data_IF_585060156469
#
_entry.id   IF_585060156469
#
_cell.length_a   1.000
_cell.length_b   1.000
_cell.length_c   1.000
_cell.angle_alpha   90.00
_cell.angle_beta   90.00
_cell.angle_gamma   90.00
#
_symmetry.space_group_name_H-M   'P 1'
#
loop_
_entity.id
_entity.type
_entity.pdbx_description
1 polymer ?
#
# COMPACT_ATOMS: atom_id res chain seq x y z
N UNK A 1 -64.43 -11.67 27.85
CA UNK A 1 -63.75 -10.58 26.94
C UNK A 1 -62.26 -10.74 27.54
N UNK A 2 -61.70 -11.51 26.46
CA UNK A 2 -60.18 -11.60 26.09
C UNK A 2 -59.87 -10.26 25.61
N UNK A 3 -58.89 -9.64 26.69
CA UNK A 3 -57.92 -8.60 26.30
C UNK A 3 -56.51 -8.99 25.72
N UNK A 4 -56.55 -8.91 24.61
CA UNK A 4 -55.18 -8.94 23.53
C UNK A 4 -54.11 -7.57 24.04
N UNK A 5 -53.22 -7.69 24.49
CA UNK A 5 -52.21 -6.82 24.63
C UNK A 5 -51.55 -7.21 23.47
N UNK A 6 -51.46 -6.18 22.58
CA UNK A 6 -50.84 -5.87 21.24
C UNK A 6 -49.69 -5.27 21.79
N UNK A 7 -48.12 -6.35 22.04
CA UNK A 7 -46.87 -5.34 21.89
C UNK A 7 -46.31 -5.34 20.72
N UNK A 8 -46.46 -4.15 20.75
CA UNK A 8 -45.84 -3.17 19.24
C UNK A 8 -44.65 -2.67 19.75
N UNK A 9 -43.46 -3.51 20.46
CA UNK A 9 -42.04 -2.50 20.11
C UNK A 9 -41.04 -2.83 18.86
N UNK A 10 -41.10 -2.26 17.90
CA UNK A 10 -40.16 -2.12 17.21
C UNK A 10 -39.51 -0.32 17.17
N UNK A 11 -38.59 -0.78 18.35
CA UNK A 11 -37.34 0.45 18.30
C UNK A 11 -36.58 0.19 16.97
N UNK A 12 -37.13 1.53 15.91
CA UNK A 12 -36.66 1.31 15.13
C UNK A 12 -35.25 2.35 15.22
N UNK A 13 -34.04 1.36 15.34
CA UNK A 13 -33.17 2.27 15.56
C UNK A 13 -32.33 3.35 14.31
N UNK A 14 -32.70 4.40 15.07
CA UNK A 14 -32.25 5.75 14.22
C UNK A 14 -30.36 6.02 14.06
N UNK A 15 -30.32 4.93 12.89
CA UNK A 15 -28.88 5.62 12.54
C UNK A 15 -28.82 6.57 12.35
N UNK A 16 -27.77 7.85 12.06
CA UNK A 16 -27.16 8.66 11.53
C UNK A 16 -27.55 8.96 9.69
N UNK A 17 -28.03 9.88 9.34
CA UNK A 17 -28.92 9.90 8.15
C UNK A 17 -28.16 9.40 7.19
N UNK A 18 -26.87 9.36 6.99
CA UNK A 18 -26.04 9.05 5.73
C UNK A 18 -25.86 7.42 6.31
N UNK A 19 -26.01 6.99 7.64
CA UNK A 19 -25.71 5.27 7.66
C UNK A 19 -26.91 4.85 7.53
N UNK A 20 -28.17 5.42 7.63
CA UNK A 20 -29.46 4.80 6.53
C UNK A 20 -29.99 4.92 5.64
N UNK A 21 -28.55 5.26 4.41
CA UNK A 21 -28.76 5.53 3.30
C UNK A 21 -28.05 4.03 2.48
N UNK A 22 -27.16 3.42 3.17
CA UNK A 22 -26.48 2.19 3.05
C UNK A 22 -27.09 0.93 3.08
N UNK A 23 -27.03 0.27 2.47
CA UNK A 23 -27.61 -1.36 2.23
C UNK A 23 -26.99 -2.35 2.44
N UNK A 24 -27.83 -3.39 3.04
CA UNK A 24 -26.98 -4.50 3.19
C UNK A 24 -26.57 -5.40 2.70
N UNK A 25 -25.41 -5.83 2.39
CA UNK A 25 -24.18 -6.47 1.52
C UNK A 25 -23.67 -7.50 2.09
N UNK A 26 -23.34 -8.55 0.73
CA UNK A 26 -21.71 -9.37 1.59
C UNK A 26 -21.27 -9.09 0.54
N UNK A 27 -19.91 -9.06 0.63
CA UNK A 27 -18.98 -9.51 0.11
C UNK A 27 -17.98 -10.42 -0.29
N UNK A 28 -17.41 -11.01 -1.05
CA UNK A 28 -17.15 -12.42 -1.76
C UNK A 28 -15.93 -12.97 -0.08
N UNK A 29 -15.41 -13.94 0.58
CA UNK A 29 -15.02 -14.24 1.46
C UNK A 29 -15.77 -13.67 2.66
N UNK A 30 -16.60 -13.14 3.02
CA UNK A 30 -16.92 -12.15 4.30
C UNK A 30 -18.67 -13.17 4.39
N UNK A 31 -18.81 -13.95 5.67
CA UNK A 31 -19.63 -14.56 6.23
C UNK A 31 -20.83 -13.82 6.65
N UNK A 32 -20.88 -12.59 6.96
CA UNK A 32 -21.76 -11.54 7.28
C UNK A 32 -22.04 -10.51 7.01
N UNK A 33 -23.21 -10.04 7.52
CA UNK A 33 -23.85 -8.52 6.23
C UNK A 33 -22.77 -7.30 6.85
N UNK A 34 -22.69 -6.91 5.79
CA UNK A 34 -22.10 -5.49 6.02
C UNK A 34 -22.78 -3.87 5.44
N UNK A 35 -22.58 -3.03 5.27
CA UNK A 35 -23.01 -1.77 4.63
C UNK A 35 -22.50 -1.47 3.74
N UNK A 36 -23.24 -1.02 2.25
CA UNK A 36 -22.32 -1.22 1.07
C UNK A 36 -23.58 0.25 0.61
N UNK A 37 -22.77 0.97 -0.04
CA UNK A 37 -23.47 1.98 -0.53
C UNK A 37 -22.37 2.66 -1.82
N UNK A 38 -22.78 4.28 -1.68
CA UNK A 38 -22.04 4.92 -2.44
C UNK A 38 -22.60 6.41 -1.98
N UNK A 39 -21.40 7.40 -2.44
CA UNK A 39 -21.72 8.64 -2.43
C UNK A 39 -21.41 9.35 -3.56
N UNK A 40 -22.54 9.83 -4.33
CA UNK A 40 -21.96 10.87 -5.76
C UNK A 40 -21.60 12.46 -5.39
N UNK A 41 -20.30 12.40 -6.38
CA UNK A 41 -19.35 13.45 -5.98
C UNK A 41 -19.40 14.10 -7.56
N UNK A 42 -19.27 15.59 -7.98
CA UNK A 42 -18.37 15.55 -8.93
C UNK A 42 -16.76 15.57 -9.19
N UNK A 43 -16.54 14.58 -10.26
CA UNK A 43 -15.75 14.26 -10.55
C UNK A 43 -14.71 15.76 -10.49
N UNK A 44 -14.89 16.79 -11.55
CA UNK A 44 -13.99 18.18 -10.82
C UNK A 44 -14.78 19.45 -9.98
N UNK A 45 -14.61 18.87 -8.06
CA UNK A 45 -14.93 19.87 -7.55
C UNK A 45 -15.01 21.19 -7.45
N UNK A 46 -13.49 21.80 -7.79
CA UNK A 46 -14.04 23.26 -7.85
C UNK A 46 -14.86 23.71 -9.11
N UNK A 47 -15.18 22.98 -10.26
CA UNK A 47 -16.17 23.96 -11.29
C UNK A 47 -17.46 23.21 -10.50
N UNK A 48 -17.39 21.95 -10.06
CA UNK A 48 -19.03 21.74 -9.42
C UNK A 48 -19.89 21.33 -10.86
N UNK A 49 -19.35 20.96 -11.82
CA UNK A 49 -20.29 21.02 -13.52
C UNK A 49 -19.54 19.78 -13.88
N UNK A 50 -20.71 19.63 -14.44
CA UNK A 50 -19.64 17.86 -16.04
C UNK A 50 -20.69 17.03 -14.90
N UNK A 51 -19.21 15.88 -15.25
CA UNK A 51 -19.46 14.69 -14.85
C UNK A 51 -19.64 14.58 -13.30
N UNK A 52 -19.96 13.49 -12.78
CA UNK A 52 -20.07 13.03 -11.58
C UNK A 52 -19.66 11.30 -11.65
N UNK A 53 -19.10 11.37 -10.14
CA UNK A 53 -18.82 10.04 -9.75
C UNK A 53 -19.07 9.60 -9.07
N UNK A 54 -19.31 8.21 -8.45
CA UNK A 54 -19.85 7.37 -7.08
C UNK A 54 -19.02 6.96 -6.26
N UNK A 55 -18.40 7.88 -5.45
CA UNK A 55 -17.54 6.97 -4.13
C UNK A 55 -17.96 5.99 -3.77
N UNK A 56 -17.57 4.55 -3.79
CA UNK A 56 -17.87 3.61 -3.15
C UNK A 56 -17.54 3.16 -1.79
N UNK A 57 -18.44 2.90 -0.64
CA UNK A 57 -18.18 3.33 0.41
C UNK A 57 -19.10 1.28 1.06
N UNK A 58 -17.93 0.94 1.90
CA UNK A 58 -18.34 -0.71 3.11
C UNK A 58 -17.97 0.30 4.40
N UNK A 59 -19.31 0.25 4.61
CA UNK A 59 -19.17 -0.11 6.53
C UNK A 59 -19.23 -1.32 6.89
N UNK A 60 -18.23 -1.62 8.08
CA UNK A 60 -18.74 -2.85 9.08
C UNK A 60 -19.08 -2.41 9.65
N UNK A 61 -20.08 -2.13 10.55
CA UNK A 61 -20.63 -2.20 11.72
C UNK A 61 -19.82 -2.84 13.19
N UNK A 62 -20.13 -1.76 14.69
CA UNK A 62 -19.18 -2.33 15.80
C UNK A 62 -19.90 -3.47 15.68
N UNK A 63 -19.23 -3.72 16.68
CA UNK A 63 -20.69 -5.16 17.31
C UNK A 63 -21.08 -4.67 18.80
N UNK A 64 -20.65 -3.82 19.20
CA UNK A 64 -21.30 -2.58 20.52
C UNK A 64 -21.94 -1.17 19.96
N UNK A 65 -23.32 -1.40 19.40
CA UNK A 65 -24.16 0.06 19.21
C UNK A 65 -23.76 0.67 20.36
N UNK A 66 -24.33 0.35 21.36
CA UNK A 66 -24.54 0.97 22.94
C UNK A 66 -23.22 1.53 23.18
N UNK A 67 -22.02 1.82 23.20
CA UNK A 67 -20.79 2.27 23.81
C UNK A 67 -19.90 2.74 22.39
N UNK A 68 -20.21 2.74 21.24
CA UNK A 68 -19.99 2.81 20.29
C UNK A 68 -18.80 4.05 20.12
N UNK A 69 -17.51 4.12 19.58
CA UNK A 69 -16.61 5.14 19.90
C UNK A 69 -16.77 5.75 18.32
N UNK A 70 -15.81 6.61 18.24
CA UNK A 70 -15.74 7.21 16.44
C UNK A 70 -14.66 6.25 15.98
N UNK A 71 -15.18 6.18 14.26
CA UNK A 71 -15.20 5.33 13.38
C UNK A 71 -13.83 5.10 13.46
N UNK A 72 -13.20 3.83 12.81
CA UNK A 72 -11.67 3.54 12.09
C UNK A 72 -11.85 3.84 10.27
N UNK A 73 -11.38 4.72 9.90
CA UNK A 73 -11.22 5.03 8.37
C UNK A 73 -9.82 4.65 7.75
N UNK A 74 -9.69 3.47 7.19
CA UNK A 74 -8.53 2.55 6.33
C UNK A 74 -8.37 3.45 5.27
N UNK A 75 -6.84 4.04 4.75
CA UNK A 75 -6.54 4.09 3.45
C UNK A 75 -5.40 3.26 3.15
N UNK A 76 -6.10 2.80 2.09
CA UNK A 76 -5.11 2.27 0.93
C UNK A 76 -3.83 2.59 0.69
N UNK A 77 -2.75 2.07 0.72
CA UNK A 77 -1.51 2.40 -0.76
C UNK A 77 -1.62 2.32 -1.92
N UNK A 78 -0.78 1.91 -2.02
CA UNK A 78 -0.09 2.06 -3.72
C UNK A 78 0.63 3.05 -4.64
N UNK A 79 -0.14 4.33 -4.28
CA UNK A 79 -1.40 4.90 -4.84
C UNK A 79 -2.43 4.09 -5.67
N UNK A 80 -3.34 3.46 -6.15
CA UNK A 80 -3.89 2.95 -6.39
C UNK A 80 -4.63 1.61 -5.97
N UNK A 81 -4.68 0.75 -4.83
CA UNK A 81 -4.91 0.53 -4.04
C UNK A 81 -6.37 0.68 -3.57
N UNK A 82 -7.72 -0.40 -3.45
CA UNK A 82 -8.88 0.22 -3.18
C UNK A 82 -9.26 -0.43 -1.85
N UNK A 83 -9.58 0.70 -0.74
CA UNK A 83 -9.89 0.61 0.77
C UNK A 83 -10.52 -0.77 1.20
N UNK A 84 -11.88 -1.11 0.23
CA UNK A 84 -12.57 -2.34 -0.08
C UNK A 84 -12.22 -3.27 -0.04
N UNK A 85 -10.50 -3.83 -0.42
CA UNK A 85 -9.79 -4.95 -0.20
C UNK A 85 -9.96 -5.02 1.07
N UNK A 86 -9.61 -4.09 2.25
CA UNK A 86 -9.44 -4.78 3.60
C UNK A 86 -10.32 -4.99 4.41
N UNK A 87 -11.82 -5.32 3.95
CA UNK A 87 -13.27 -5.69 4.39
C UNK A 87 -12.93 -6.89 5.03
N UNK A 88 -11.89 -8.09 4.02
CA UNK A 88 -11.50 -9.60 4.76
C UNK A 88 -11.43 -9.33 5.79
N UNK A 89 -9.84 -8.78 5.99
CA UNK A 89 -9.30 -8.77 7.32
C UNK A 89 -10.09 -7.87 8.64
N UNK A 90 -10.66 -6.92 8.38
CA UNK A 90 -11.48 -6.31 9.31
C UNK A 90 -12.70 -7.47 10.06
N UNK A 91 -13.35 -7.75 8.40
CA UNK A 91 -14.50 -8.96 9.37
C UNK A 91 -13.89 -10.31 10.04
N UNK A 92 -12.61 -10.55 9.93
CA UNK A 92 -11.85 -11.64 10.45
C UNK A 92 -11.06 -11.47 11.39
N UNK A 93 -9.24 -11.44 10.76
CA UNK A 93 -8.18 -11.73 11.66
C UNK A 93 -8.59 -10.37 12.40
N UNK A 94 -8.96 -8.97 11.83
CA UNK A 94 -9.33 -7.45 12.38
C UNK A 94 -10.77 -7.41 13.60
N UNK A 95 -10.86 -8.49 13.97
CA UNK A 95 -12.59 -8.16 14.09
C UNK A 95 -12.45 -7.41 15.57
N UNK A 96 -11.45 -7.40 16.12
CA UNK A 96 -11.31 -6.44 17.36
C UNK A 96 -11.69 -4.79 16.82
N UNK A 97 -10.95 -5.01 16.00
CA UNK A 97 -11.39 -3.01 15.91
C UNK A 97 -12.49 -2.87 15.80
N UNK A 98 -13.68 -3.69 15.60
CA UNK A 98 -14.79 -3.23 15.29
C UNK A 98 -15.51 -3.42 16.74
N UNK A 99 -15.05 -4.10 17.85
CA UNK A 99 -15.56 -4.21 18.75
C UNK A 99 -16.54 -3.12 19.27
N UNK A 100 -16.08 -1.71 19.06
CA UNK A 100 -16.37 -0.49 19.49
C UNK A 100 -16.45 0.48 18.63
N UNK A 101 -16.27 0.44 17.09
CA UNK A 101 -16.06 1.10 16.28
C UNK A 101 -16.19 0.73 15.00
N UNK A 102 -17.16 1.85 14.22
CA UNK A 102 -17.26 1.07 12.21
C UNK A 102 -16.03 1.03 11.62
N UNK A 103 -15.83 0.72 11.02
CA UNK A 103 -14.63 0.10 10.51
C UNK A 103 -15.41 0.51 8.96
N UNK A 104 -14.97 1.74 8.55
CA UNK A 104 -15.35 2.80 7.37
C UNK A 104 -14.02 2.55 6.08
N UNK A 105 -14.46 2.19 4.98
CA UNK A 105 -13.68 1.52 3.35
C UNK A 105 -14.49 1.88 2.53
N UNK A 106 -13.08 3.67 1.77
CA UNK A 106 -14.22 4.59 1.14
C UNK A 106 -13.30 4.00 -0.05
N UNK A 107 -13.42 3.50 -1.39
CA UNK A 107 -12.60 3.59 -2.71
C UNK A 107 -12.28 5.02 -2.84
N UNK A 108 -10.96 5.29 -2.50
CA UNK A 108 -10.51 6.49 -3.42
C UNK A 108 -10.76 6.80 -4.64
N UNK A 109 -11.44 8.20 -5.22
CA UNK A 109 -11.53 8.49 -6.46
C UNK A 109 -10.58 7.61 -7.78
N UNK A 110 -10.85 6.92 -8.63
CA UNK A 110 -10.09 6.20 -9.21
C UNK A 110 -9.58 4.69 -8.65
N UNK A 111 -10.24 4.30 -7.66
CA UNK A 111 -9.76 2.99 -6.90
C UNK A 111 -11.05 1.71 -6.99
N UNK A 112 -10.93 1.01 -6.84
CA UNK A 112 -11.52 -0.30 -6.51
C UNK A 112 -13.01 0.27 -7.48
N UNK A 113 -14.02 0.31 -6.98
CA UNK A 113 -15.63 0.70 -7.91
C UNK A 113 -15.57 2.11 -7.79
N UNK A 114 -15.04 3.02 -7.65
CA UNK A 114 -14.87 4.63 -7.11
C UNK A 114 -14.29 5.08 -8.70
N UNK A 115 -15.15 4.77 -9.73
CA UNK A 115 -14.56 5.38 -10.92
C UNK A 115 -13.12 4.70 -11.66
N UNK A 116 -12.99 3.80 -11.53
CA UNK A 116 -11.61 2.86 -11.77
C UNK A 116 -10.91 2.98 -12.47
N UNK A 117 -9.52 3.74 -12.30
CA UNK A 117 -8.57 4.42 -13.22
C UNK A 117 -8.02 2.93 -13.83
N UNK A 118 -8.57 1.73 -14.34
CA UNK A 118 -7.54 0.68 -15.00
C UNK A 118 -8.03 0.01 -15.88
N UNK A 119 -7.68 -0.75 -16.78
CA UNK A 119 -7.82 -1.17 -17.80
C UNK A 119 -7.49 -3.00 -17.81
N UNK A 120 -8.27 -3.93 -18.53
CA UNK A 120 -8.12 -5.03 -17.90
C UNK A 120 -6.82 -5.40 -18.96
N UNK A 121 -5.39 -6.16 -18.00
CA UNK A 121 -3.97 -7.04 -18.33
C UNK A 121 -4.58 -8.37 -18.99
N UNK A 122 -3.74 -8.79 -19.91
CA UNK A 122 -3.53 -10.37 -20.24
C UNK A 122 -2.38 -10.33 -19.50
N UNK A 123 -2.33 -11.54 -18.23
CA UNK A 123 -1.44 -11.82 -17.43
C UNK A 123 -0.45 -12.78 -18.45
N UNK A 124 0.66 -12.60 -19.45
CA UNK A 124 1.51 -14.33 -19.48
C UNK A 124 2.18 -13.90 -19.26
N UNK A 125 3.27 -14.78 -18.93
CA UNK A 125 4.66 -14.95 -18.95
C UNK A 125 5.50 -13.58 -18.86
N UNK A 126 5.61 -12.98 -20.09
CA UNK A 126 5.81 -11.78 -21.12
C UNK A 126 5.56 -10.73 -20.27
N UNK A 127 4.27 -10.73 -19.79
CA UNK A 127 3.68 -9.38 -19.07
C UNK A 127 4.18 -9.52 -17.49
N UNK A 128 4.53 -10.52 -16.77
CA UNK A 128 5.31 -10.05 -15.59
C UNK A 128 6.81 -10.02 -16.22
N UNK A 129 7.39 -10.17 -16.64
CA UNK A 129 8.60 -9.79 -16.82
C UNK A 129 9.06 -8.55 -17.76
N UNK A 130 7.57 -8.05 -18.25
CA UNK A 130 7.75 -7.08 -18.70
C UNK A 130 8.03 -5.71 -17.90
N UNK A 131 8.89 -4.59 -18.70
CA UNK A 131 9.41 -3.02 -18.35
C UNK A 131 8.13 -2.41 -17.37
N UNK A 132 8.36 -1.98 -16.20
CA UNK A 132 7.43 -1.08 -15.63
C UNK A 132 6.47 0.37 -16.13
N UNK A 133 5.66 -0.04 -16.42
CA UNK A 133 4.74 1.18 -17.68
C UNK A 133 5.54 1.14 -19.02
N UNK A 134 5.23 0.07 -19.81
CA UNK A 134 6.03 -0.03 -21.58
C UNK A 134 5.27 1.50 -22.36
N UNK A 135 6.00 1.77 -22.94
CA UNK A 135 5.20 3.40 -23.33
C UNK A 135 4.00 3.32 -24.39
N UNK A 136 4.05 1.87 -25.24
CA UNK A 136 2.36 1.94 -25.65
C UNK A 136 1.53 1.52 -24.59
N UNK A 137 1.94 1.03 -23.61
CA UNK A 137 0.91 0.44 -22.55
C UNK A 137 0.39 1.90 -21.74
N UNK A 138 1.23 2.69 -21.78
CA UNK A 138 0.94 4.11 -20.80
C UNK A 138 -0.11 4.93 -21.73
N UNK A 139 0.62 4.84 -23.10
CA UNK A 139 -0.48 5.10 -24.81
C UNK A 139 -1.76 4.80 -24.36
N UNK A 140 -2.03 3.76 -24.70
CA UNK A 140 -2.90 2.77 -24.27
C UNK A 140 -4.16 3.32 -23.47
N UNK A 141 -3.46 3.00 -22.06
CA UNK A 141 -4.19 3.03 -21.03
C UNK A 141 -4.88 4.77 -20.96
N UNK A 142 -4.10 5.68 -20.92
CA UNK A 142 -4.32 6.69 -20.98
C UNK A 142 -5.58 7.28 -22.66
N UNK A 143 -5.51 6.62 -23.15
CA UNK A 143 -6.31 7.28 -24.11
C UNK A 143 -7.51 6.43 -23.92
N UNK A 144 -7.64 5.09 -23.56
CA UNK A 144 -9.04 4.19 -23.23
C UNK A 144 -9.68 5.68 -21.91
N UNK A 145 -8.37 5.81 -20.63
CA UNK A 145 -9.54 6.74 -19.87
C UNK A 145 -10.08 7.77 -20.10
N UNK A 146 -9.28 8.42 -20.89
CA UNK A 146 -9.35 10.04 -21.48
C UNK A 146 -10.86 9.50 -21.77
N UNK A 147 -11.70 8.98 -22.27
CA UNK A 147 -13.05 9.00 -22.94
C UNK A 147 -13.87 8.79 -21.47
N UNK A 148 -13.45 8.36 -20.39
CA UNK A 148 -14.39 8.43 -19.39
C UNK A 148 -14.14 9.16 -17.74
N UNK A 149 -12.74 8.97 -18.14
CA UNK A 149 -12.57 10.16 -16.61
C UNK A 149 -11.65 11.62 -17.05
N UNK A 150 -11.33 12.38 -16.14
CA UNK A 150 -10.59 13.56 -16.36
C UNK A 150 -9.34 13.23 -15.21
N UNK A 151 -8.30 12.82 -15.99
CA UNK A 151 -7.12 12.33 -15.22
C UNK A 151 -6.26 13.12 -14.24
N UNK A 152 -6.54 14.44 -14.63
CA UNK A 152 -6.65 16.11 -14.14
C UNK A 152 -6.78 15.87 -12.32
N UNK A 153 -8.08 15.28 -12.21
CA UNK A 153 -8.97 15.11 -11.29
C UNK A 153 -8.75 14.00 -9.70
N UNK A 154 -7.52 13.47 -10.37
CA UNK A 154 -7.15 12.36 -9.21
C UNK A 154 -5.52 12.58 -8.47
N UNK A 155 -5.85 13.63 -7.35
CA UNK A 155 -4.11 13.78 -6.57
C UNK A 155 -5.63 13.82 -5.68
N UNK A 156 -4.05 13.04 -4.45
CA UNK A 156 -4.65 13.31 -3.02
C UNK A 156 -5.72 14.34 -2.46
N UNK A 157 -5.08 15.45 -2.07
CA UNK A 157 -5.90 16.59 -2.06
C UNK A 157 -7.58 16.65 -1.99
N UNK A 158 -7.55 16.35 -3.38
CA UNK A 158 -9.09 16.25 -4.07
C UNK A 158 -9.73 14.94 -3.26
N UNK A 159 -8.76 13.68 -3.20
CA UNK A 159 -9.09 12.82 -2.29
C UNK A 159 -9.78 12.85 -1.18
N UNK A 160 -9.14 13.54 -0.44
CA UNK A 160 -9.05 13.36 1.00
C UNK A 160 -10.24 14.76 1.28
N UNK A 161 -11.12 15.73 0.70
CA UNK A 161 -11.65 16.38 0.57
C UNK A 161 -12.86 15.51 -0.11
N UNK A 162 -13.00 14.14 -0.71
CA UNK A 162 -13.63 13.46 -1.15
C UNK A 162 -14.36 12.17 0.39
N UNK A 163 -13.21 12.30 1.30
CA UNK A 163 -13.19 11.28 2.01
C UNK A 163 -13.96 12.21 3.60
N UNK A 164 -13.98 13.73 3.41
CA UNK A 164 -14.34 14.61 4.33
C UNK A 164 -15.61 14.65 4.35
N UNK A 165 -16.28 14.37 2.83
CA UNK A 165 -17.86 14.64 2.24
C UNK A 165 -18.20 13.42 2.73
N UNK A 166 -17.93 12.18 2.31
CA UNK A 166 -18.37 10.72 3.05
C UNK A 166 -18.22 10.82 4.17
N UNK A 167 -17.40 11.20 5.39
CA UNK A 167 -17.44 11.43 6.78
C UNK A 167 -18.54 12.02 6.84
N UNK A 168 -19.05 13.44 6.55
CA UNK A 168 -20.15 13.91 6.64
C UNK A 168 -21.38 13.75 6.38
N UNK A 169 -21.71 12.88 5.24
CA UNK A 169 -22.36 12.37 4.62
C UNK A 169 -23.26 11.14 5.91
N UNK A 170 -22.09 10.34 6.33
CA UNK A 170 -22.26 8.98 7.18
C UNK A 170 -23.12 9.84 8.57
N UNK A 171 -22.67 11.17 8.72
CA UNK A 171 -22.62 11.65 10.15
C UNK A 171 -21.66 11.35 11.20
N UNK A 172 -20.36 11.06 10.75
CA UNK A 172 -19.52 11.00 12.03
C UNK A 172 -18.88 12.86 12.20
N UNK A 173 -18.55 13.31 13.35
CA UNK A 173 -17.74 14.38 13.47
C UNK A 173 -16.35 14.27 13.32
N UNK A 174 -15.99 12.94 14.39
CA UNK A 174 -14.05 13.11 14.21
C UNK A 174 -14.11 11.79 13.55
N UNK A 175 -13.12 11.39 13.12
CA UNK A 175 -12.92 9.88 12.88
C UNK A 175 -11.24 9.86 13.36
N UNK A 176 -11.13 8.47 13.52
CA UNK A 176 -9.39 7.77 13.27
C UNK A 176 -9.01 7.50 12.05
N UNK A 177 -8.10 7.71 11.79
CA UNK A 177 -7.47 7.16 10.52
C UNK A 177 -6.34 6.00 10.55
N UNK A 178 -6.16 5.43 9.95
CA UNK A 178 -5.15 4.37 9.67
C UNK A 178 -4.29 4.22 8.23
N UNK A 179 -3.20 4.66 7.89
CA UNK A 179 -2.77 4.47 6.36
C UNK A 179 -1.68 4.01 6.75
N UNK A 180 -1.39 3.06 5.35
CA UNK A 180 -0.24 2.13 4.81
C UNK A 180 0.23 2.81 3.65
N UNK A 181 1.11 2.67 3.65
CA UNK A 181 2.30 3.09 2.71
C UNK A 181 1.64 4.30 2.09
N UNK A 182 1.63 4.91 0.64
CA UNK A 182 1.15 5.96 0.37
C UNK A 182 -0.32 6.71 1.71
N UNK A 183 -1.06 5.23 1.97
CA UNK A 183 -2.28 5.74 2.41
C UNK A 183 -1.66 6.88 3.73
N UNK A 184 -0.51 6.74 4.50
CA UNK A 184 0.33 7.83 5.33
C UNK A 184 0.26 9.39 4.94
N UNK A 185 0.23 9.45 3.49
CA UNK A 185 0.46 10.73 2.64
C UNK A 185 -1.24 10.65 2.83
N UNK A 186 -1.95 10.25 2.18
CA UNK A 186 -3.29 10.71 2.25
C UNK A 186 -3.74 10.96 3.90
N UNK A 187 -3.45 10.12 4.92
CA UNK A 187 -3.65 10.86 6.27
C UNK A 187 -3.31 11.78 6.73
N UNK A 188 -2.05 12.23 6.62
CA UNK A 188 -0.97 13.39 6.55
C UNK A 188 -1.82 14.43 5.72
N UNK A 189 -2.44 14.18 4.90
CA UNK A 189 -2.96 15.25 3.69
C UNK A 189 -4.63 15.77 4.21
N UNK A 190 -5.35 14.98 4.24
CA UNK A 190 -6.14 14.93 5.39
C UNK A 190 -6.18 15.43 6.90
N UNK A 191 -5.21 15.31 7.77
CA UNK A 191 -4.90 15.61 8.92
C UNK A 191 -4.73 16.99 8.41
N UNK A 192 -3.75 17.46 7.40
CA UNK A 192 -3.68 19.05 7.19
C UNK A 192 -4.99 19.60 6.92
N UNK A 193 -6.14 18.99 6.01
CA UNK A 193 -7.26 19.76 5.29
C UNK A 193 -8.24 19.66 6.38
N UNK A 194 -8.36 19.47 6.89
CA UNK A 194 -9.60 18.51 8.25
C UNK A 194 -9.40 18.21 9.76
N UNK A 195 -8.10 19.31 10.13
CA UNK A 195 -7.60 18.68 11.55
C UNK A 195 -8.82 18.98 12.39
N UNK A 196 -9.63 19.93 12.65
CA UNK A 196 -10.79 19.41 13.80
C UNK A 196 -11.75 18.13 13.69
N UNK A 197 -11.53 17.52 12.58
CA UNK A 197 -12.05 15.94 12.44
C UNK A 197 -11.24 14.67 12.72
N UNK A 198 -10.37 15.09 12.81
CA UNK A 198 -9.26 13.79 13.45
C UNK A 198 -8.92 13.85 14.61
N UNK A 199 -9.46 12.48 14.99
CA UNK A 199 -9.41 11.96 16.26
C UNK A 199 -7.92 11.75 17.06
N UNK A 200 -7.37 10.46 15.92
CA UNK A 200 -6.26 9.66 16.00
C UNK A 200 -5.65 9.67 14.62
N UNK A 201 -4.14 9.52 14.27
CA UNK A 201 -3.94 8.81 13.00
C UNK A 201 -2.72 7.73 13.49
N UNK A 202 -3.22 6.43 12.72
CA UNK A 202 -1.61 5.53 13.04
C UNK A 202 -1.33 5.29 10.73
N UNK A 203 0.13 5.72 11.44
CA UNK A 203 0.82 5.63 9.69
C UNK A 203 2.14 4.30 9.81
N UNK A 204 1.87 3.71 8.86
CA UNK A 204 2.50 2.21 8.49
C UNK A 204 3.26 2.55 7.43
N UNK A 205 4.71 2.66 7.38
CA UNK A 205 5.65 2.69 6.42
C UNK A 205 5.19 3.59 5.49
N UNK A 206 6.23 4.92 6.61
CA UNK A 206 5.84 6.42 6.28
C UNK A 206 6.17 6.79 4.88
N UNK A 207 5.01 7.28 3.88
CA UNK A 207 5.29 7.93 3.09
C UNK A 207 4.99 9.72 3.35
N UNK A 208 5.82 10.46 3.74
CA UNK A 208 5.66 12.03 3.82
C UNK A 208 5.19 12.53 2.94
N UNK A 209 4.11 14.10 2.71
CA UNK A 209 3.98 14.35 1.42
C UNK A 209 4.95 15.12 0.61
N UNK A 210 6.34 15.54 1.49
CA UNK A 210 7.63 15.52 0.35
C UNK A 210 8.12 14.70 -0.49
N UNK A 211 8.03 12.89 0.07
CA UNK A 211 8.81 12.08 -0.27
C UNK A 211 8.21 11.89 -1.57
N UNK A 212 9.53 12.07 -2.62
CA UNK A 212 9.36 12.14 -4.21
C UNK A 212 9.70 10.76 -4.39
N UNK A 213 8.12 10.25 -4.64
CA UNK A 213 8.86 8.56 -4.87
C UNK A 213 8.52 8.68 -6.83
N UNK A 214 9.73 8.06 -7.16
CA UNK A 214 10.71 7.16 -6.76
C UNK A 214 11.85 7.75 -6.71
N UNK A 215 11.85 8.42 -6.00
CA UNK A 215 13.58 9.00 -5.87
C UNK A 215 14.20 8.76 -5.05
N UNK A 216 13.95 7.86 -4.03
CA UNK A 216 14.82 7.36 -2.70
C UNK A 216 14.22 5.47 -3.18
N UNK A 217 14.33 4.83 -3.84
CA UNK A 217 13.28 3.73 -3.82
C UNK A 217 15.05 2.78 -3.94
N UNK A 218 15.30 3.19 -4.85
CA UNK A 218 16.64 2.52 -5.29
C UNK A 218 17.83 2.23 -4.08
N UNK A 219 18.03 3.78 -3.09
CA UNK A 219 18.92 3.49 -1.50
C UNK A 219 17.82 2.90 -0.77
N UNK A 220 16.47 2.99 -0.37
CA UNK A 220 16.05 2.19 0.31
C UNK A 220 15.97 0.83 0.39
N UNK A 221 16.05 -0.23 -1.55
CA UNK A 221 16.04 -0.98 -1.25
C UNK A 221 17.51 -1.58 -1.28
N UNK A 222 18.49 -0.68 -2.04
CA UNK A 222 20.00 -1.24 -1.06
C UNK A 222 20.53 -1.44 0.32
N UNK A 223 19.77 -0.49 1.02
CA UNK A 223 19.79 -0.72 2.31
C UNK A 223 18.60 -2.09 2.95
N UNK A 224 18.10 -2.24 2.37
CA UNK A 224 17.03 -3.66 2.87
C UNK A 224 17.61 -4.91 2.49
N UNK A 225 18.43 -5.11 1.17
CA UNK A 225 19.20 -6.01 0.69
C UNK A 225 20.10 -6.19 1.30
N UNK A 226 21.08 -5.62 1.87
CA UNK A 226 22.00 -4.89 2.63
C UNK A 226 22.12 -6.28 3.78
N UNK A 227 20.94 -5.47 4.58
CA UNK A 227 20.45 -5.94 5.92
C UNK A 227 19.81 -7.44 6.02
N UNK A 228 19.61 -7.80 5.05
CA UNK A 228 18.90 -9.91 4.69
C UNK A 228 20.06 -10.05 4.47
N UNK A 229 21.47 -9.82 3.53
CA UNK A 229 22.35 -10.93 3.21
C UNK A 229 22.99 -10.53 4.51
N UNK A 230 23.22 -10.00 5.17
CA UNK A 230 23.99 -9.57 6.65
C UNK A 230 22.90 -10.61 7.64
N UNK A 231 21.83 -10.79 7.69
CA UNK A 231 20.83 -11.35 8.10
C UNK A 231 21.00 -13.37 7.84
N UNK A 232 21.40 -13.56 6.60
CA UNK A 232 21.95 -14.58 5.85
C UNK A 232 23.17 -15.03 6.44
N UNK A 233 23.89 -14.12 6.41
CA UNK A 233 25.55 -14.13 6.96
C UNK A 233 25.52 -15.04 8.34
N UNK A 234 24.45 -14.53 9.01
CA UNK A 234 24.07 -14.35 10.18
C UNK A 234 23.81 -15.74 10.78
N UNK A 235 22.92 -15.86 10.33
CA UNK A 235 21.82 -17.31 10.33
C UNK A 235 22.81 -19.10 9.67
N UNK A 236 23.02 -19.47 10.83
CA UNK A 236 24.08 -20.34 10.79
C UNK A 236 23.50 -21.57 9.15
N UNK A 237 22.20 -21.60 9.29
CA UNK A 237 21.90 -22.88 8.17
C UNK A 237 21.85 -21.82 6.67
N UNK A 238 21.64 -20.50 6.84
CA UNK A 238 21.56 -19.99 5.74
C UNK A 238 23.48 -19.59 5.44
N UNK A 239 23.73 -19.16 6.34
CA UNK A 239 25.29 -19.34 5.84
C UNK A 239 26.26 -20.49 5.42
N UNK A 240 25.48 -21.75 5.81
CA UNK A 240 25.40 -22.59 5.60
C UNK A 240 25.74 -23.11 3.86
N UNK A 241 24.56 -22.63 3.78
CA UNK A 241 23.97 -23.09 2.40
C UNK A 241 24.20 -21.96 1.21
N UNK A 242 24.96 -21.11 1.97
CA UNK A 242 24.84 -19.52 0.85
C UNK A 242 26.20 -18.82 1.59
N UNK A 243 27.60 -19.22 1.36
CA UNK A 243 28.65 -18.74 2.44
C UNK A 243 28.97 -17.35 1.68
N UNK A 244 29.21 -17.06 0.29
CA UNK A 244 29.04 -16.04 -0.68
C UNK A 244 27.83 -14.88 -1.07
N UNK A 245 27.31 -14.98 -0.35
CA UNK A 245 25.82 -14.75 -0.36
C UNK A 245 25.87 -13.01 -1.46
N UNK A 246 26.82 -12.49 -0.84
CA UNK A 246 27.13 -11.12 -1.16
C UNK A 246 27.97 -11.56 -2.20
N UNK A 247 28.74 -11.69 -2.81
CA UNK A 247 29.48 -11.90 -3.80
C UNK A 247 28.65 -12.81 -5.08
N UNK A 248 27.42 -13.64 -4.74
CA UNK A 248 26.58 -14.00 -5.63
C UNK A 248 25.69 -13.00 -6.29
N UNK A 249 25.10 -12.42 -5.28
CA UNK A 249 24.26 -10.99 -5.48
C UNK A 249 25.03 -9.86 -6.51
N UNK A 250 26.20 -9.99 -6.48
CA UNK A 250 26.49 -8.90 -7.46
C UNK A 250 27.32 -9.64 -8.63
N UNK A 251 27.40 -10.59 -8.72
CA UNK A 251 27.73 -11.85 -9.78
C UNK A 251 26.62 -11.92 -10.61
N UNK A 252 25.41 -12.28 -10.30
CA UNK A 252 23.78 -12.31 -10.87
C UNK A 252 23.71 -10.17 -11.53
N UNK A 253 24.23 -9.74 -11.12
CA UNK A 253 23.57 -8.34 -11.43
C UNK A 253 24.83 -8.11 -12.83
N UNK A 254 25.96 -8.49 -12.50
CA UNK A 254 27.43 -8.34 -13.75
C UNK A 254 26.82 -9.41 -14.96
N UNK A 255 26.47 -10.35 -14.44
CA UNK A 255 25.46 -11.43 -15.45
C UNK A 255 24.83 -10.63 -16.24
N UNK A 256 23.91 -10.44 -15.82
CA UNK A 256 22.70 -9.44 -16.22
C UNK A 256 23.14 -8.28 -17.09
N UNK A 257 24.11 -7.22 -16.57
CA UNK A 257 24.48 -6.42 -17.66
C UNK A 257 25.08 -6.52 -18.64
N UNK A 258 25.73 -8.07 -18.93
CA UNK A 258 26.48 -7.92 -20.00
C UNK A 258 25.50 -8.56 -20.59
N UNK A 259 24.43 -9.18 -20.81
CA UNK A 259 23.03 -10.38 -21.45
C UNK A 259 21.92 -10.36 -20.52
N UNK A 260 20.72 -10.13 -21.01
CA UNK A 260 19.28 -10.76 -20.34
C UNK A 260 19.67 -12.33 -20.22
N UNK A 261 19.19 -12.61 -19.42
CA UNK A 261 19.38 -14.38 -18.80
C UNK A 261 17.98 -14.80 -19.70
N UNK A 262 18.42 -16.13 -20.52
CA UNK A 262 17.09 -17.05 -21.33
C UNK A 262 16.97 -18.06 -20.68
N UNK A 263 15.19 -17.89 -20.30
CA UNK A 263 15.15 -19.33 -19.14
C UNK A 263 13.99 -20.12 -20.37
N UNK A 264 13.76 -21.36 -20.27
CA UNK A 264 12.34 -22.08 -20.92
C UNK A 264 11.48 -21.59 -20.09
N UNK A 265 10.61 -21.36 -20.24
CA UNK A 265 8.96 -21.79 -19.33
C UNK A 265 7.58 -22.41 -19.95
N UNK A 266 7.57 -23.46 -18.89
CA UNK A 266 6.16 -23.98 -19.46
C UNK A 266 5.30 -23.57 -18.44
N UNK A 267 4.11 -23.36 -19.37
CA UNK A 267 2.68 -22.43 -18.65
C UNK A 267 2.39 -24.11 -18.18
N UNK A 268 1.52 -23.41 -17.26
CA UNK A 268 0.71 -24.06 -16.46
C UNK A 268 -1.01 -24.91 -16.98
N UNK A 269 -0.86 -24.29 -18.20
CA UNK A 269 -2.37 -24.61 -19.11
C UNK A 269 -1.43 -25.57 -20.35
N UNK A 270 -0.34 -26.24 -20.04
CA UNK A 270 0.08 -26.90 -21.07
C UNK A 270 0.20 -26.69 -22.32
N UNK A 271 0.60 -25.62 -22.57
CA UNK A 271 0.94 -24.58 -23.73
C UNK A 271 2.14 -25.12 -24.06
N UNK A 272 2.26 -24.61 -25.43
CA UNK A 272 3.88 -24.97 -25.67
C UNK A 272 4.66 -23.85 -24.75
N UNK A 273 6.21 -24.84 -24.56
CA UNK A 273 7.25 -24.00 -23.73
C UNK A 273 7.70 -22.71 -24.54
N UNK A 274 8.18 -21.74 -23.75
CA UNK A 274 8.37 -20.20 -24.36
C UNK A 274 9.34 -19.69 -23.61
N UNK A 275 10.33 -19.56 -24.35
CA UNK A 275 11.66 -18.67 -23.90
C UNK A 275 10.93 -17.25 -23.73
N UNK A 276 12.02 -16.94 -22.45
CA UNK A 276 11.71 -15.61 -21.85
C UNK A 276 12.69 -15.19 -21.75
N UNK A 277 12.82 -13.88 -21.48
CA UNK A 277 14.34 -13.04 -21.06
C UNK A 277 14.14 -12.45 -19.93
N UNK A 278 14.82 -12.30 -19.30
CA UNK A 278 15.42 -11.83 -17.77
C UNK A 278 16.21 -10.48 -17.80
N UNK A 279 15.80 -9.58 -17.81
CA UNK A 279 16.71 -8.25 -18.04
C UNK A 279 16.76 -7.86 -16.48
N UNK A 280 18.24 -7.30 -16.50
CA UNK A 280 18.72 -6.53 -14.99
C UNK A 280 18.03 -5.95 -14.34
N UNK A 281 17.53 -4.86 -14.80
CA UNK A 281 16.11 -4.07 -14.03
C UNK A 281 14.84 -4.95 -13.72
N UNK A 282 14.31 -5.64 -14.08
CA UNK A 282 13.67 -6.83 -13.97
C UNK A 282 14.03 -7.36 -12.81
N UNK A 283 14.84 -7.94 -13.11
CA UNK A 283 15.58 -8.79 -11.98
C UNK A 283 15.60 -8.07 -9.92
N UNK A 284 16.16 -7.08 -10.49
CA UNK A 284 16.28 -6.00 -9.31
C UNK A 284 14.81 -5.44 -8.90
N UNK A 285 14.28 -5.31 -9.55
CA UNK A 285 12.63 -4.93 -9.15
C UNK A 285 12.14 -6.37 -8.75
N UNK A 286 12.48 -7.08 -9.14
CA UNK A 286 11.42 -8.29 -8.66
C UNK A 286 11.75 -8.65 -6.97
N UNK A 287 13.22 -8.81 -7.39
CA UNK A 287 13.61 -8.58 -5.38
C UNK A 287 13.36 -7.49 -4.31
N UNK A 288 13.23 -6.45 -5.32
CA UNK A 288 13.15 -5.30 -4.69
C UNK A 288 11.64 -5.32 -4.36
N UNK A 289 10.71 -6.19 -4.98
CA UNK A 289 8.74 -6.59 -4.56
C UNK A 289 9.01 -7.51 -3.56
N UNK A 290 9.78 -8.37 -3.83
CA UNK A 290 9.44 -9.28 -2.68
C UNK A 290 10.22 -9.00 -1.06
N UNK A 291 10.94 -7.87 -1.02
CA UNK A 291 11.34 -7.27 -0.13
C UNK A 291 10.64 -6.45 0.53
N UNK A 292 8.86 -6.77 0.19
CA UNK A 292 7.82 -5.77 0.98
C UNK A 292 7.57 -6.89 1.75
N UNK A 293 7.70 -7.62 2.31
CA UNK A 293 7.18 -9.21 3.22
C UNK A 293 8.39 -10.24 3.03
N UNK A 294 7.85 -10.23 4.25
CA UNK A 294 9.54 -11.66 5.11
C UNK A 294 9.28 -12.66 4.43
N UNK A 295 7.90 -13.33 4.18
CA UNK A 295 7.81 -14.72 3.70
C UNK A 295 8.50 -14.64 2.20
N UNK A 296 8.68 -13.70 1.16
CA UNK A 296 9.39 -13.71 0.26
C UNK A 296 10.73 -13.36 0.39
N UNK A 297 10.94 -12.29 1.18
CA UNK A 297 12.37 -12.31 1.35
C UNK A 297 13.04 -13.33 1.57
N UNK A 298 12.59 -14.25 2.89
CA UNK A 298 13.60 -15.30 3.29
C UNK A 298 13.56 -16.62 1.71
N UNK A 299 13.04 -16.32 0.88
CA UNK A 299 13.48 -17.16 -0.74
C UNK A 299 14.66 -16.65 -1.15
N UNK A 300 14.92 -15.39 -0.98
CA UNK A 300 15.58 -14.06 -1.92
C UNK A 300 17.51 -14.69 -2.33
N UNK A 301 18.32 -15.32 -0.72
CA UNK A 301 19.05 -16.13 -0.77
C UNK A 301 19.49 -17.28 -1.88
N UNK A 302 18.23 -18.09 -2.10
CA UNK A 302 18.10 -19.52 -2.31
C UNK A 302 18.26 -18.70 -4.13
N UNK A 303 17.36 -18.28 -4.28
CA UNK A 303 16.81 -17.47 -5.67
C UNK A 303 17.92 -16.67 -6.56
N UNK A 304 19.15 -16.00 -5.24
CA UNK A 304 20.23 -14.85 -5.99
C UNK A 304 21.40 -16.00 -6.33
N UNK A 305 21.55 -16.81 -5.02
CA UNK A 305 22.46 -17.94 -5.29
C UNK A 305 22.95 -18.50 -6.62
N UNK A 306 21.26 -19.28 -6.84
CA UNK A 306 20.77 -20.41 -8.03
C UNK A 306 20.91 -19.56 -9.44
N UNK A 307 20.42 -18.13 -9.26
CA UNK A 307 20.96 -17.05 -10.72
C UNK A 307 22.42 -17.05 -10.73
N UNK A 308 23.03 -16.98 -9.56
CA UNK A 308 24.69 -16.55 -10.07
C UNK A 308 25.25 -18.06 -10.54
N UNK A 309 25.08 -18.73 -10.37
CA UNK A 309 25.42 -20.31 -11.38
C UNK A 309 24.44 -20.18 -12.20
N UNK A 310 23.54 -19.55 -12.84
CA UNK A 310 22.64 -19.45 -14.11
C UNK A 310 21.49 -19.96 -14.35
N UNK A 311 21.11 -20.73 -13.20
CA UNK A 311 19.92 -21.18 -12.82
C UNK A 311 18.67 -20.33 -12.80
N UNK A 312 18.13 -19.45 -13.48
CA UNK A 312 17.11 -18.63 -13.08
C UNK A 312 15.99 -19.11 -12.73
N UNK A 313 15.96 -20.37 -12.73
CA UNK A 313 14.75 -21.35 -12.79
C UNK A 313 13.62 -20.43 -11.58
N UNK A 314 14.18 -20.63 -10.55
CA UNK A 314 13.23 -20.12 -9.28
C UNK A 314 13.41 -19.23 -9.52
N UNK A 315 13.70 -17.86 -9.66
CA UNK A 315 13.77 -16.52 -10.08
C UNK A 315 12.18 -16.29 -10.82
N UNK A 316 12.07 -17.05 -12.22
CA UNK A 316 10.83 -17.22 -12.90
C UNK A 316 10.20 -17.31 -12.28
N UNK A 317 9.75 -18.53 -11.55
CA UNK A 317 8.81 -19.32 -10.56
C UNK A 317 8.28 -18.60 -9.91
N UNK A 318 9.31 -17.76 -8.95
CA UNK A 318 8.37 -16.81 -7.86
C UNK A 318 8.18 -15.00 -8.80
N UNK A 319 8.95 -15.23 -9.85
CA UNK A 319 8.32 -13.81 -10.77
C UNK A 319 7.10 -13.73 -11.52
N UNK A 320 6.73 -15.18 -11.67
CA UNK A 320 5.41 -15.56 -12.70
C UNK A 320 4.29 -15.55 -11.92
N UNK A 321 3.42 -14.66 -11.19
CA UNK A 321 2.20 -15.02 -10.38
C UNK A 321 1.90 -13.25 -10.23
N UNK A 322 0.66 -13.55 -9.38
CA UNK A 322 0.21 -12.09 -9.12
C UNK A 322 1.15 -11.06 -8.09
N UNK A 323 1.25 -9.75 -8.54
CA UNK A 323 2.14 -9.38 -7.23
C UNK A 323 1.36 -7.75 -7.56
N UNK A 324 2.02 -7.25 -6.08
CA UNK A 324 1.88 -5.82 -5.81
C UNK A 324 1.13 -4.75 -7.30
N UNK A 325 1.51 -4.55 -8.18
CA UNK A 325 1.26 -4.02 -9.72
C UNK A 325 -0.03 -4.53 -10.21
N UNK A 326 -0.82 -5.73 -9.79
CA UNK A 326 -1.58 -6.20 -10.23
C UNK A 326 -2.72 -6.15 -9.53
N UNK A 327 -3.14 -5.44 -8.18
CA UNK A 327 -3.89 -5.18 -7.12
C UNK A 327 -4.10 -3.47 -7.02
N UNK A 328 -2.99 -2.74 -7.96
CA UNK A 328 -3.46 -1.10 -8.06
C UNK A 328 -3.88 -0.88 -9.44
N UNK A 329 -4.32 0.12 -9.12
CA UNK A 329 -5.10 0.74 -10.47
C UNK A 329 -4.09 1.52 -11.31
N UNK A 330 -3.22 1.44 -11.99
CA UNK A 330 -2.18 1.93 -12.61
C UNK A 330 -2.55 3.49 -12.83
N UNK A 331 -3.54 3.53 -13.40
CA UNK A 331 -4.20 5.08 -14.05
C UNK A 331 -4.01 6.27 -12.47
N UNK A 332 -4.55 5.24 -11.83
CA UNK A 332 -4.44 6.20 -10.38
C UNK A 332 -3.28 6.36 -10.20
N UNK A 333 -2.04 5.55 -9.76
CA UNK A 333 -0.77 5.27 -9.31
C UNK A 333 -0.37 6.64 -10.32
N UNK A 334 0.18 6.90 -11.75
CA UNK A 334 0.21 7.48 -12.47
C UNK A 334 -0.29 8.88 -12.39
N UNK A 335 -1.73 9.11 -12.35
CA UNK A 335 -2.09 10.44 -11.61
C UNK A 335 -2.03 10.97 -10.44
N UNK A 336 -1.36 10.35 -9.52
CA UNK A 336 -0.61 11.06 -8.35
C UNK A 336 0.35 11.02 -8.47
N UNK A 337 1.07 10.68 -9.34
CA UNK A 337 2.95 10.45 -9.08
C UNK A 337 2.94 11.13 -10.03
N UNK A 338 2.37 11.31 -11.24
CA UNK A 338 2.79 12.51 -12.13
C UNK A 338 2.20 13.94 -11.24
N UNK A 339 1.62 13.78 -10.85
CA UNK A 339 0.84 15.00 -9.91
C UNK A 339 1.96 15.61 -9.16
N UNK A 340 2.31 14.95 -8.13
CA UNK A 340 2.66 15.13 -6.69
C UNK A 340 4.12 14.72 -6.32
N UNK A 341 4.94 14.36 -7.13
CA UNK A 341 5.89 13.34 -7.45
C UNK A 341 7.09 13.82 -8.15
N UNK A 342 7.00 13.16 -9.50
CA UNK A 342 8.61 13.11 -10.57
C UNK A 342 8.12 14.82 -11.05
N UNK A 343 7.57 15.28 -11.06
CA UNK A 343 7.57 16.74 -12.03
C UNK A 343 8.79 17.21 -10.56
N UNK A 344 8.88 16.73 -9.78
CA UNK A 344 9.58 17.74 -8.63
C UNK A 344 11.21 16.85 -8.03
N UNK A 345 11.17 15.89 -8.80
CA UNK A 345 12.16 15.43 -9.02
C UNK A 345 13.41 15.94 -9.57
N UNK A 346 14.95 16.06 -8.84
CA UNK A 346 16.02 16.68 -9.51
C UNK A 346 16.65 15.49 -9.99
N UNK A 347 16.72 15.52 -11.44
CA UNK A 347 17.19 14.25 -12.34
C UNK A 347 18.38 14.48 -12.08
N UNK A 348 19.28 15.88 -11.87
CA UNK A 348 20.67 15.36 -11.71
C UNK A 348 20.92 14.80 -10.61
N UNK A 349 20.22 15.44 -9.09
CA UNK A 349 20.69 14.51 -8.07
C UNK A 349 20.37 13.02 -7.98
N UNK A 350 18.86 12.95 -8.79
CA UNK A 350 18.61 11.18 -9.15
C UNK A 350 19.31 10.02 -9.45
N UNK A 351 20.16 10.78 -10.55
CA UNK A 351 21.36 10.13 -11.31
C UNK A 351 22.77 9.93 -10.24
N UNK A 352 22.66 10.60 -9.35
CA UNK A 352 23.81 10.69 -8.70
C UNK A 352 23.61 9.96 -7.56
N UNK A 353 22.66 9.79 -7.02
CA UNK A 353 21.98 8.96 -6.39
C UNK A 353 21.80 7.40 -6.18
N UNK A 354 21.73 7.01 -7.84
CA UNK A 354 21.64 6.03 -8.26
C UNK A 354 22.68 5.67 -8.88
N UNK A 355 23.75 6.40 -9.32
CA UNK A 355 24.77 6.03 -10.03
C UNK A 355 25.50 4.89 -9.12
N UNK A 356 26.38 3.54 -9.33
CA UNK A 356 26.44 2.13 -9.23
C UNK A 356 25.75 1.69 -8.12
N UNK A 357 24.62 1.92 -7.82
CA UNK A 357 22.99 1.71 -6.77
C UNK A 357 23.18 0.12 -7.66
N UNK A 358 23.12 -0.91 -6.83
CA UNK A 358 22.32 -2.61 -7.41
C UNK A 358 21.34 -2.31 -7.72
N UNK A 359 20.37 -1.31 -7.46
CA UNK A 359 19.00 -1.57 -7.87
C UNK A 359 18.63 -0.37 -8.74
N UNK A 360 19.86 0.34 -9.89
CA UNK A 360 19.94 1.68 -10.98
C UNK A 360 18.36 2.39 -10.90
N UNK A 361 18.53 3.37 -11.64
CA UNK A 361 18.10 4.25 -11.92
C UNK A 361 16.61 3.63 -12.08
N UNK A 362 16.22 2.58 -12.53
CA UNK A 362 14.80 2.48 -13.13
C UNK A 362 13.75 2.78 -12.70
N UNK A 363 13.36 2.72 -11.58
CA UNK A 363 11.95 3.32 -11.51
C UNK A 363 11.75 4.85 -12.01
N UNK A 364 12.87 5.58 -11.41
CA UNK A 364 13.24 6.88 -11.75
C UNK A 364 12.86 7.39 -13.21
N UNK A 365 13.54 6.13 -14.36
CA UNK A 365 13.40 6.58 -15.68
C UNK A 365 11.93 6.53 -15.94
N UNK A 366 11.67 4.66 -15.40
CA UNK A 366 9.95 4.62 -16.35
C UNK A 366 9.50 5.36 -15.57
N UNK A 367 8.84 5.68 -14.43
CA UNK A 367 7.95 6.73 -14.35
C UNK A 367 8.17 8.13 -14.66
N UNK A 368 9.15 8.71 -14.90
CA UNK A 368 9.91 10.04 -15.62
C UNK A 368 9.21 9.68 -17.04
N UNK A 369 9.53 9.07 -17.72
CA UNK A 369 9.04 8.56 -18.94
C UNK A 369 7.69 8.49 -19.08
N UNK A 370 6.62 7.73 -18.17
CA UNK A 370 5.51 7.32 -18.33
C UNK A 370 4.83 8.42 -17.66
N UNK A 371 5.33 9.21 -16.87
CA UNK A 371 4.77 10.88 -16.85
C UNK A 371 4.51 12.32 -17.50
N UNK A 372 5.70 11.85 -18.77
CA UNK A 372 5.77 13.27 -19.95
C UNK A 372 4.94 12.62 -20.73
N UNK A 373 3.62 11.45 -20.75
CA UNK A 373 2.79 11.33 -21.61
C UNK A 373 1.29 11.43 -20.46
N UNK A 374 1.43 11.83 -19.52
CA UNK A 374 0.27 11.70 -18.36
C UNK A 374 -0.15 12.86 -18.23
N UNK A 375 -1.45 12.86 -17.93
CA UNK A 375 -2.14 14.12 -17.92
C UNK A 375 -1.84 14.76 -16.59
N UNK A 376 -1.26 16.00 -16.05
CA UNK A 376 -1.45 16.27 -14.72
C UNK A 376 -2.23 17.46 -14.10
N UNK A 377 -2.70 16.80 -12.84
CA UNK A 377 -3.95 17.50 -12.33
C UNK A 377 -3.21 18.42 -10.93
N UNK A 378 -4.25 19.27 -10.72
CA UNK A 378 -3.14 20.76 -9.88
C UNK A 378 -3.24 20.08 -8.47
N UNK A 379 -1.99 20.42 -7.55
CA UNK A 379 -2.12 20.45 -6.37
C UNK A 379 -1.64 21.76 -5.23
N UNK A 380 -2.27 21.74 -4.34
CA UNK A 380 -1.56 22.81 -3.65
C UNK A 380 -0.23 23.46 -3.92
N UNK A 381 0.18 24.68 -3.54
CA UNK A 381 1.27 25.06 -3.33
C UNK A 381 2.22 24.65 -1.91
N UNK A 382 1.47 24.01 -0.97
CA UNK A 382 1.93 24.08 0.26
C UNK A 382 2.29 22.29 0.23
N UNK A 383 1.97 21.49 -0.49
CA UNK A 383 1.41 20.27 -0.77
C UNK A 383 2.83 19.73 -0.29
N UNK A 384 4.20 19.82 -0.79
CA UNK A 384 5.14 19.00 -0.32
C UNK A 384 5.57 19.95 0.97
N UNK A 385 4.78 20.96 2.38
CA UNK A 385 5.40 21.19 3.08
C UNK A 385 4.99 20.36 4.09
N UNK A 386 5.78 20.20 5.38
CA UNK A 386 5.61 19.12 6.58
C UNK A 386 3.91 19.59 6.99
N UNK A 387 3.63 17.80 7.49
CA UNK A 387 2.41 18.68 8.14
C UNK A 387 2.93 18.45 9.91
N UNK A 388 2.08 19.37 10.39
CA UNK A 388 2.11 19.29 11.83
C UNK A 388 0.95 19.70 12.60
N UNK A 389 0.94 18.59 13.65
CA UNK A 389 -0.82 19.32 13.66
C UNK A 389 -0.74 18.18 15.74
N UNK A 390 -1.42 18.30 16.78
CA UNK A 390 -1.45 18.35 17.83
C UNK A 390 -2.25 16.94 17.88
N UNK A 391 -3.04 16.48 16.90
CA UNK A 391 -3.44 15.45 17.15
C UNK A 391 -2.20 14.10 17.41
N UNK A 392 -3.12 13.30 18.27
CA UNK A 392 -2.41 12.05 18.68
C UNK A 392 -2.01 11.18 17.44
N UNK A 393 -0.40 10.69 17.19
CA UNK A 393 0.11 10.01 15.96
C UNK A 393 0.51 8.84 16.47
N UNK A 394 0.28 7.66 16.08
CA UNK A 394 1.08 6.47 16.00
C UNK A 394 1.92 5.87 14.90
N UNK A 395 3.65 6.16 14.99
CA UNK A 395 3.64 5.45 13.65
C UNK A 395 4.64 4.50 13.77
N UNK A 396 4.42 3.34 12.76
CA UNK A 396 5.07 2.16 12.55
C UNK A 396 5.65 2.41 11.50
N UNK A 397 7.15 2.13 11.76
CA UNK A 397 8.11 1.57 10.55
C UNK A 397 9.20 -0.12 10.66
N UNK A 398 8.94 -0.89 9.48
CA UNK A 398 9.99 -2.12 9.60
C UNK A 398 11.31 -1.22 9.29
N UNK A 399 12.01 -1.61 10.03
CA UNK A 399 13.58 -2.00 10.05
C UNK A 399 13.74 -2.34 8.72
N UNK A 400 13.83 -3.43 8.42
CA UNK A 400 13.78 -4.22 7.19
C UNK A 400 12.69 -3.35 5.67
N UNK A 401 12.34 -2.50 5.76
CA UNK A 401 11.53 -1.54 5.02
C UNK A 401 12.17 -1.39 3.63
N UNK A 402 12.34 -2.14 2.62
CA UNK A 402 12.72 -1.56 0.94
C UNK A 402 12.47 -0.10 0.17
N UNK A 403 11.07 0.46 0.97
CA UNK A 403 10.26 1.89 0.19
C UNK A 403 10.89 2.65 0.67
N UNK A 404 10.18 2.67 2.27
CA UNK A 404 9.89 3.90 3.37
C UNK A 404 11.01 3.35 4.39
N UNK A 405 11.73 3.63 4.89
CA UNK A 405 12.68 3.06 6.14
C UNK A 405 12.54 4.01 6.69
N UNK A 406 13.11 3.57 8.01
CA UNK A 406 12.42 4.03 9.74
C UNK A 406 12.43 5.57 9.67
N UNK A 407 13.56 6.13 9.18
CA UNK A 407 14.19 7.83 8.99
C UNK A 407 12.58 8.34 8.17
N UNK A 408 11.88 7.51 7.47
CA UNK A 408 10.65 8.79 7.55
C UNK A 408 9.80 9.16 8.29
N UNK A 409 9.29 7.78 8.94
CA UNK A 409 8.80 7.97 10.42
C UNK A 409 9.54 9.22 11.39
N UNK A 410 10.64 8.88 11.66
CA UNK A 410 11.46 9.88 12.46
C UNK A 410 11.47 11.31 11.82
N UNK A 411 11.32 11.28 10.74
CA UNK A 411 11.33 13.15 9.88
C UNK A 411 9.90 13.29 10.04
N UNK A 412 8.51 12.13 10.13
CA UNK A 412 7.46 13.06 10.15
C UNK A 412 7.13 13.27 11.72
N UNK A 413 7.51 12.49 12.74
CA UNK A 413 7.71 12.23 13.72
C UNK A 413 7.95 13.97 14.63
N UNK A 414 8.78 14.35 13.46
CA UNK A 414 9.22 15.42 14.26
C UNK A 414 8.83 17.26 14.19
N UNK A 415 7.51 16.69 13.34
CA UNK A 415 6.72 17.57 13.10
C UNK A 415 5.34 17.39 13.74
N UNK A 416 5.19 16.11 14.24
CA UNK A 416 3.94 15.66 15.33
C UNK A 416 4.09 15.57 16.45
N UNK A 417 4.33 16.43 17.49
CA UNK A 417 4.67 16.52 18.78
C UNK A 417 3.75 15.74 20.14
N UNK A 418 2.72 15.08 19.61
CA UNK A 418 2.27 14.28 20.18
C UNK A 418 2.51 12.84 19.48
N UNK A 419 3.34 12.73 18.53
CA UNK A 419 3.60 11.58 17.93
C UNK A 419 4.14 10.12 18.95
N UNK A 420 4.11 8.84 18.34
CA UNK A 420 5.05 7.66 19.19
C UNK A 420 5.96 7.04 17.68
N UNK A 421 7.07 7.35 17.32
CA UNK A 421 7.09 6.18 16.52
C UNK A 421 7.98 5.14 17.49
N UNK A 422 7.61 3.92 16.66
CA UNK A 422 7.70 2.46 16.92
C UNK A 422 8.33 2.05 15.62
N UNK A 423 9.25 1.32 15.91
CA UNK A 423 10.48 0.76 15.02
C UNK A 423 10.64 -0.84 14.71
N UNK A 424 9.95 -1.74 14.35
CA UNK A 424 9.74 -2.79 14.29
C UNK A 424 11.12 -3.40 13.76
N UNK A 425 11.75 -4.61 14.37
CA UNK A 425 13.19 -4.64 14.24
C UNK A 425 12.74 -5.80 12.65
N UNK A 426 12.15 -6.72 12.66
CA UNK A 426 12.20 -7.85 11.61
C UNK A 426 11.39 -7.52 10.81
N UNK A 427 10.60 -6.40 10.57
CA UNK A 427 9.04 -6.08 9.81
C UNK A 427 10.35 -5.42 8.45
N UNK A 428 9.36 -5.72 7.39
CA UNK A 428 9.39 -4.96 6.10
C UNK A 428 8.84 -3.69 5.78
N UNK A 429 8.32 -3.73 4.97
CA UNK A 429 6.99 -2.69 4.31
C UNK A 429 5.89 -2.43 5.19
N UNK A 430 5.34 -3.91 5.35
CA UNK A 430 4.46 -4.70 6.29
C UNK A 430 4.65 -5.33 7.76
N UNK A 431 3.85 -5.98 8.06
CA UNK A 431 4.15 -7.11 8.97
C UNK A 431 4.09 -8.37 8.46
N UNK A 432 3.82 -8.72 7.08
CA UNK A 432 3.57 -9.92 6.69
C UNK A 432 4.89 -10.65 6.75
N UNK A 433 4.38 -11.84 7.07
CA UNK A 433 5.38 -12.84 6.88
C UNK A 433 6.58 -12.96 8.65
N UNK A 434 5.64 -12.21 9.32
CA UNK A 434 6.76 -12.22 10.73
C UNK A 434 5.61 -12.89 12.37
N UNK A 435 5.95 -13.29 12.94
CA UNK A 435 5.49 -14.38 13.78
C UNK A 435 4.72 -13.08 14.78
N UNK A 436 3.43 -13.73 15.47
CA UNK A 436 2.50 -12.93 16.41
C UNK A 436 2.04 -11.46 15.89
N UNK A 437 1.81 -11.36 14.73
CA UNK A 437 0.90 -10.08 13.92
C UNK A 437 0.32 -9.59 14.44
N UNK A 438 -0.77 -10.28 15.34
CA UNK A 438 -1.81 -9.59 16.33
C UNK A 438 -0.83 -8.30 17.17
N UNK A 439 0.44 -8.45 17.42
CA UNK A 439 1.43 -7.92 18.33
C UNK A 439 0.82 -6.30 18.16
N UNK A 440 1.09 -5.74 16.66
CA UNK A 440 0.59 -4.22 16.11
C UNK A 440 -0.85 -3.99 16.13
N UNK A 441 -1.90 -4.77 16.22
CA UNK A 441 -3.02 -4.67 16.32
C UNK A 441 -3.30 -4.74 17.87
N UNK A 442 -2.69 -4.77 18.74
CA UNK A 442 -2.99 -4.43 20.22
C UNK A 442 -2.59 -3.31 20.36
N UNK A 443 -1.44 -3.47 20.20
CA UNK A 443 -0.62 -1.47 20.65
C UNK A 443 -1.60 -0.92 19.52
N UNK A 444 -2.31 -1.29 18.42
CA UNK A 444 -2.77 0.03 17.83
C UNK A 444 -4.43 0.33 18.20
N UNK A 445 -4.69 -0.95 19.00
CA UNK A 445 -6.29 -1.09 20.05
C UNK A 445 -6.09 -0.30 21.21
N UNK A 446 -5.09 -0.33 21.83
CA UNK A 446 -4.82 0.57 23.16
C UNK A 446 -4.60 2.01 22.70
N UNK A 447 -4.05 2.26 21.27
CA UNK A 447 -3.90 3.87 21.23
C UNK A 447 -5.10 4.01 21.13
N UNK A 448 -6.25 3.39 19.75
CA UNK A 448 -7.29 3.72 19.26
C UNK A 448 -8.30 4.06 20.79
N UNK A 449 -8.15 3.19 21.69
CA UNK A 449 -8.62 2.98 22.80
C UNK A 449 -8.55 4.11 24.08
N UNK A 450 -7.46 4.45 23.88
CA UNK A 450 -6.60 6.26 25.27
C UNK A 450 -6.48 7.41 24.31
N UNK A 451 -6.67 7.33 23.11
CA UNK A 451 -6.06 8.07 21.85
C UNK A 451 -5.32 9.27 22.28
N UNK A 452 -4.40 8.32 22.63
CA UNK A 452 -3.30 9.01 23.35
C UNK A 452 -1.97 7.98 22.99
N UNK A 453 -0.97 8.22 22.49
CA UNK A 453 0.64 7.76 21.86
C UNK A 453 1.54 7.34 23.07
N UNK A 454 1.67 7.88 24.24
CA UNK A 454 2.20 8.30 25.02
C UNK A 454 2.94 6.69 26.27
N UNK A 455 1.90 5.85 26.38
CA UNK A 455 1.51 5.15 27.27
C UNK A 455 1.34 3.52 26.89
N UNK A 456 1.75 3.18 25.93
CA UNK A 456 1.06 2.65 25.17
C UNK A 456 3.00 0.91 25.17
N UNK A 457 2.47 -0.41 25.73
CA UNK A 457 2.93 -1.42 25.51
C UNK A 457 3.25 -1.83 24.57
N UNK A 458 4.62 -2.02 24.22
CA UNK A 458 5.08 -2.41 22.50
C UNK A 458 6.47 -3.29 22.41
N UNK A 459 6.46 -4.14 23.64
CA UNK A 459 7.69 -4.97 23.80
C UNK A 459 7.36 -6.39 23.20
N UNK A 460 6.54 -6.64 22.66
CA UNK A 460 6.12 -7.53 21.57
C UNK A 460 6.56 -7.52 20.64
N UNK A 461 7.08 -6.52 19.95
CA UNK A 461 7.55 -5.77 18.97
C UNK A 461 9.08 -6.42 18.62
N UNK A 462 9.52 -6.46 19.80
CA UNK A 462 11.16 -7.10 19.54
C UNK A 462 11.12 -8.58 20.07
N UNK A 463 9.71 -9.35 19.91
CA UNK A 463 9.86 -10.94 19.77
C UNK A 463 9.44 -11.46 18.54
N UNK A 464 8.92 -10.69 17.47
CA UNK A 464 8.34 -10.60 16.23
C UNK A 464 9.77 -11.31 15.33
N UNK A 465 9.38 -12.30 14.85
CA UNK A 465 10.42 -12.88 14.01
C UNK A 465 10.23 -13.64 12.63
N UNK A 466 10.81 -13.28 11.43
CA UNK A 466 11.09 -13.80 10.08
C UNK A 466 10.83 -15.38 10.60
N UNK A 467 10.42 -16.14 8.89
CA UNK A 467 10.45 -17.18 8.98
C UNK A 467 11.78 -17.45 8.44
N UNK A 468 12.17 -18.63 8.85
CA UNK A 468 13.43 -19.30 8.48
C UNK A 468 13.89 -19.15 7.22
N UNK A 469 15.20 -19.06 6.45
CA UNK A 469 15.38 -18.91 4.85
C UNK A 469 15.10 -19.97 4.20
N UNK A 470 15.06 -19.79 3.03
CA UNK A 470 14.88 -21.16 2.03
C UNK A 470 16.42 -21.60 1.97
N UNK A 471 16.52 -22.65 2.71
CA UNK A 471 17.87 -22.95 1.74
C UNK A 471 17.98 -24.47 0.92
N UNK A 472 17.31 -25.01 0.48
CA UNK A 472 16.67 -26.06 -0.84
C UNK A 472 15.48 -25.43 -1.19
N UNK A 473 15.75 -26.03 -3.06
CA UNK A 473 14.24 -25.90 -3.58
C UNK A 473 13.39 -26.83 -2.80
N UNK A 474 12.26 -26.10 -2.78
CA UNK A 474 10.68 -26.89 -2.61
C UNK A 474 10.38 -27.95 -3.60
N UNK A 475 10.02 -28.92 -3.84
CA UNK A 475 9.96 -29.86 -5.32
C UNK A 475 8.37 -29.69 -5.50
#
# INVERSE_FOLDING_TARGET
MLFIYALTDSSKRQFPAGLAKLKSCRLHGIDEELLCGHLTVFENRHTRGGRTIDLNIVVLPAFDQQTKREPLFDLAGGPGAASTEAAGFYANQGKEFRRRRDVVLVDQRGTGKSNPLTVSKIKTAEYYLSEMYPVEYVKSLRQRLEQRSDLTQYTTSIAMDDLDDVRAWLGYDRINLFGLSYGTRAALVYLRQHPQHVRTVTLMGVAPTYLKMPMYHAQAATRAMKLLLEQCEQDAQCHEAFPHIDDDWAKVLTQLERAPARVEYSPPDNSAPVMVEIQRDIFAEKIRTWMYGRDQASRIPLIVHRAADGDFGPFLHEAIGPSIPDFIADGMYLSVTCAEDVPFIDQEQAAKLNAGNPFGNYRVFQQTRACSMWPRGEIPRNFSAPVSANAPVLIFSGKMDPVTPPQRGDEVASYLPNSRHIVIPQAAHGVDGLTDPGCIDRIMMDFLEKGDATDLEVSCVERMAPPPFATKQEN
#
